data_IF_677410867171
#
_entry.id   IF_677410867171
#
_cell.length_a   1.000
_cell.length_b   1.000
_cell.length_c   1.000
_cell.angle_alpha   90.00
_cell.angle_beta   90.00
_cell.angle_gamma   90.00
#
_symmetry.space_group_name_H-M   'P 1'
#
loop_
_entity.id
_entity.type
_entity.pdbx_description
1 polymer ?
#
# COMPACT_ATOMS: atom_id res chain seq x y z
N UNK A 1 9.79 -10.46 -38.94
CA UNK A 1 10.40 -9.69 -38.06
C UNK A 1 9.96 -9.98 -36.69
N UNK A 2 10.99 -10.89 -36.40
CA UNK A 2 10.43 -10.97 -34.26
C UNK A 2 11.23 -9.94 -34.21
N UNK A 3 10.25 -8.78 -33.09
CA UNK A 3 11.12 -8.04 -32.36
C UNK A 3 11.99 -9.04 -31.23
N UNK A 4 12.97 -8.85 -31.05
CA UNK A 4 13.76 -9.78 -29.46
C UNK A 4 13.45 -8.41 -28.56
N UNK A 5 12.18 -8.17 -27.90
CA UNK A 5 12.37 -7.71 -26.83
C UNK A 5 12.74 -8.38 -25.39
N UNK A 6 13.83 -8.16 -26.02
CA UNK A 6 15.08 -8.34 -24.28
C UNK A 6 14.54 -8.16 -23.09
N UNK A 7 13.96 -8.56 -22.32
CA UNK A 7 13.44 -8.13 -21.11
C UNK A 7 14.67 -7.78 -19.71
N UNK A 8 14.31 -6.10 -19.72
CA UNK A 8 15.74 -5.83 -18.93
C UNK A 8 15.17 -5.93 -17.45
N UNK A 9 16.10 -6.82 -17.22
CA UNK A 9 15.22 -7.47 -15.75
C UNK A 9 16.06 -5.87 -14.71
N UNK A 10 17.11 -5.37 -14.99
CA UNK A 10 17.95 -4.06 -14.70
C UNK A 10 16.65 -2.58 -14.32
N UNK A 11 16.24 -2.56 -15.27
CA UNK A 11 14.92 -1.73 -15.38
C UNK A 11 13.69 -1.32 -14.85
N UNK A 12 13.44 -3.09 -14.90
CA UNK A 12 12.57 -3.89 -13.84
C UNK A 12 12.55 -3.35 -12.45
N UNK A 13 14.11 -4.06 -11.77
CA UNK A 13 14.62 -4.00 -10.57
C UNK A 13 14.25 -2.59 -10.27
N UNK A 14 15.47 -1.57 -10.88
CA UNK A 14 14.97 -0.18 -10.54
C UNK A 14 13.69 0.36 -10.65
N UNK A 15 13.10 0.05 -11.39
CA UNK A 15 11.83 0.56 -11.10
C UNK A 15 10.65 0.38 -9.58
N UNK A 16 11.24 -0.94 -9.14
CA UNK A 16 10.79 -1.35 -7.81
C UNK A 16 11.32 -0.64 -7.01
N UNK A 17 12.48 -0.36 -6.95
CA UNK A 17 13.33 0.41 -6.22
C UNK A 17 12.61 1.89 -6.12
N UNK A 18 12.48 2.82 -6.99
CA UNK A 18 11.81 4.23 -7.12
C UNK A 18 10.78 3.70 -6.38
N UNK A 19 10.21 3.09 -6.46
CA UNK A 19 8.21 2.63 -5.68
C UNK A 19 8.74 2.93 -4.09
N UNK A 20 9.71 2.24 -4.19
CA UNK A 20 9.86 2.18 -2.64
C UNK A 20 10.47 3.27 -1.77
N UNK A 21 11.08 3.86 -2.41
CA UNK A 21 11.94 4.79 -1.87
C UNK A 21 10.80 6.17 -2.39
N UNK A 22 9.91 6.47 -3.48
CA UNK A 22 8.94 7.21 -3.37
C UNK A 22 8.35 7.09 -2.37
N UNK A 23 7.18 5.64 -2.09
CA UNK A 23 6.22 5.53 -1.04
C UNK A 23 6.42 5.93 0.25
N UNK A 24 8.25 5.79 0.56
CA UNK A 24 8.60 5.75 2.37
C UNK A 24 8.82 7.43 2.20
N UNK A 25 9.06 8.62 1.27
CA UNK A 25 9.45 10.03 1.30
C UNK A 25 8.25 10.09 1.06
N UNK A 26 6.73 9.97 0.48
CA UNK A 26 5.52 10.45 0.77
C UNK A 26 5.23 10.09 1.93
N UNK A 27 5.07 9.02 2.83
CA UNK A 27 4.60 8.63 3.96
C UNK A 27 5.41 9.56 4.98
N UNK A 28 6.76 9.94 4.96
CA UNK A 28 7.56 11.26 5.95
C UNK A 28 6.98 12.02 5.69
N UNK A 29 6.15 12.47 4.51
CA UNK A 29 5.80 14.21 4.25
C UNK A 29 4.49 13.91 5.51
N UNK A 30 3.69 12.88 4.94
CA UNK A 30 2.28 12.70 5.65
C UNK A 30 2.24 12.75 7.05
N UNK A 31 3.59 12.07 7.67
CA UNK A 31 4.31 12.15 8.77
C UNK A 31 4.57 13.43 9.52
N UNK A 32 5.14 14.15 8.95
CA UNK A 32 5.28 15.38 9.20
C UNK A 32 4.24 16.44 9.33
N UNK A 33 3.43 15.92 8.85
CA UNK A 33 1.95 17.06 9.14
C UNK A 33 1.55 16.89 10.53
N UNK A 34 1.52 15.87 11.05
CA UNK A 34 0.90 15.09 12.16
C UNK A 34 1.69 15.86 13.09
N UNK A 35 2.87 16.36 13.18
CA UNK A 35 3.84 16.64 13.96
C UNK A 35 4.09 18.03 14.16
N UNK A 36 4.12 18.87 12.58
CA UNK A 36 4.54 20.07 12.54
C UNK A 36 3.47 21.78 12.65
N UNK A 37 2.20 20.87 11.84
CA UNK A 37 0.67 21.13 11.08
C UNK A 37 -0.29 21.54 11.69
N UNK A 38 -0.22 20.20 12.88
CA UNK A 38 -1.72 19.74 12.95
C UNK A 38 -2.29 20.33 14.20
N UNK A 39 -1.47 21.53 15.04
CA UNK A 39 -1.93 22.54 15.97
C UNK A 39 -2.27 23.91 15.25
N UNK A 40 -1.09 24.33 14.50
CA UNK A 40 -0.95 25.74 14.63
C UNK A 40 -1.88 26.54 13.10
N UNK A 41 -2.45 25.23 12.59
CA UNK A 41 -3.47 25.60 11.48
C UNK A 41 -5.50 26.22 11.88
N UNK A 42 -6.25 26.91 11.06
CA UNK A 42 -7.02 27.16 10.96
C UNK A 42 -7.51 26.16 10.75
N UNK A 43 -9.49 25.52 11.34
CA UNK A 43 -10.18 24.59 10.81
C UNK A 43 -10.51 24.28 9.39
N UNK A 44 -10.33 25.32 8.48
CA UNK A 44 -11.07 24.96 7.17
C UNK A 44 -9.68 24.70 6.44
N UNK A 45 -8.70 25.08 6.75
CA UNK A 45 -7.14 24.58 6.49
C UNK A 45 -6.97 22.93 7.09
N UNK A 46 -7.32 23.03 7.74
CA UNK A 46 -7.39 21.60 8.71
C UNK A 46 -8.42 20.72 8.16
N UNK A 47 -9.15 21.11 7.23
CA UNK A 47 -10.27 19.73 6.59
C UNK A 47 -10.06 19.85 5.22
N UNK A 48 -8.87 20.58 4.77
CA UNK A 48 -8.58 20.70 3.24
C UNK A 48 -7.08 20.05 3.23
N UNK A 49 -6.43 19.82 4.24
CA UNK A 49 -5.21 18.73 4.53
C UNK A 49 -5.89 17.64 4.65
N UNK A 50 -6.61 17.35 5.50
CA UNK A 50 -7.19 15.91 5.60
C UNK A 50 -7.41 15.20 4.55
N UNK A 51 -8.85 16.07 3.55
CA UNK A 51 -9.13 15.36 2.14
C UNK A 51 -7.87 15.32 1.40
N UNK A 52 -6.50 16.34 1.11
CA UNK A 52 -5.42 16.06 0.56
C UNK A 52 -4.53 14.88 1.26
N UNK A 53 -4.68 14.62 2.38
CA UNK A 53 -4.13 12.93 3.01
C UNK A 53 -4.85 11.81 2.31
N UNK A 54 -6.33 11.81 2.60
CA UNK A 54 -7.12 10.77 2.53
C UNK A 54 -6.50 10.79 0.75
N UNK A 55 -6.47 11.75 -0.18
CA UNK A 55 -6.54 11.34 -1.72
C UNK A 55 -4.99 11.21 -2.08
N UNK A 56 -3.75 11.53 -1.22
CA UNK A 56 -2.36 11.41 -1.23
C UNK A 56 -2.55 9.61 -1.14
N UNK A 57 -3.07 8.73 0.48
CA UNK A 57 -3.06 7.44 0.76
C UNK A 57 -3.67 6.62 -0.22
N UNK A 58 -4.89 7.07 -1.30
CA UNK A 58 -5.29 6.65 -2.08
C UNK A 58 -4.78 6.35 -3.55
N UNK A 59 -4.06 7.41 -3.70
CA UNK A 59 -2.67 7.45 -4.51
C UNK A 59 -1.87 6.15 -4.15
N UNK A 60 -1.32 6.13 -3.49
CA UNK A 60 -0.09 5.37 -2.79
C UNK A 60 -1.13 3.53 -2.70
N UNK A 61 -1.81 3.47 -1.94
CA UNK A 61 -3.08 1.79 -2.17
C UNK A 61 -3.12 1.83 -3.86
N UNK A 62 -3.31 2.65 -4.62
CA UNK A 62 -3.68 2.56 -6.22
C UNK A 62 -1.67 2.06 -6.86
N UNK A 63 -1.10 2.10 -6.37
CA UNK A 63 0.47 2.14 -6.65
C UNK A 63 0.71 0.63 -6.06
N UNK A 64 0.44 0.59 -4.77
CA UNK A 64 0.93 -1.00 -4.59
C UNK A 64 -0.04 -1.88 -5.41
N UNK A 65 -1.43 -1.65 -5.37
CA UNK A 65 -1.70 -2.48 -6.34
C UNK A 65 -1.53 -2.93 -7.75
N UNK A 66 -1.03 -1.37 -8.30
CA UNK A 66 -0.26 -1.41 -9.31
C UNK A 66 0.80 -2.58 -9.41
N UNK A 67 1.38 -2.10 -8.67
CA UNK A 67 3.12 -2.94 -8.84
C UNK A 67 2.92 -4.56 -8.74
N UNK A 68 2.03 -4.76 -6.98
CA UNK A 68 1.30 -6.40 -7.17
C UNK A 68 1.22 -6.75 -8.19
N UNK A 69 0.07 -6.20 -9.27
CA UNK A 69 -0.37 -6.54 -10.55
C UNK A 69 0.61 -7.02 -11.22
N UNK A 70 2.01 -6.00 -11.57
CA UNK A 70 2.86 -5.91 -12.01
C UNK A 70 4.10 -7.31 -11.96
N UNK A 71 4.00 -7.75 -10.34
CA UNK A 71 4.93 -8.74 -9.73
C UNK A 71 3.97 -9.98 -10.86
N UNK A 72 3.04 -10.03 -10.42
CA UNK A 72 1.77 -10.61 -11.16
C UNK A 72 2.10 -11.24 -12.40
N UNK A 73 2.29 -10.59 -13.52
CA UNK A 73 2.53 -10.55 -15.05
C UNK A 73 3.66 -11.57 -15.04
N UNK A 74 4.82 -10.30 -14.47
CA UNK A 74 6.16 -10.81 -14.91
C UNK A 74 6.48 -12.25 -14.26
N UNK A 75 6.04 -12.64 -13.56
CA UNK A 75 6.27 -13.89 -13.19
C UNK A 75 5.26 -15.10 -13.80
N UNK A 76 4.54 -15.02 -14.51
CA UNK A 76 3.80 -15.75 -15.85
C UNK A 76 5.13 -15.56 -16.40
N UNK A 77 6.08 -14.55 -17.11
CA UNK A 77 6.92 -14.95 -18.51
C UNK A 77 8.55 -14.88 -17.87
N UNK A 78 8.83 -14.81 -16.95
CA UNK A 78 9.72 -15.02 -16.39
C UNK A 78 9.53 -15.49 -14.34
N UNK A 79 10.01 -16.53 -13.99
CA UNK A 79 10.40 -16.56 -12.84
C UNK A 79 11.80 -15.77 -12.32
N UNK A 80 10.69 -14.72 -11.63
CA UNK A 80 11.87 -13.75 -11.07
C UNK A 80 11.80 -13.91 -9.55
N UNK A 81 13.45 -14.81 -8.91
CA UNK A 81 13.29 -14.41 -7.87
C UNK A 81 12.49 -13.46 -6.92
N UNK A 82 11.51 -13.91 -6.09
CA UNK A 82 10.72 -13.84 -4.78
C UNK A 82 10.97 -12.51 -4.37
N UNK A 83 12.83 -13.00 -4.03
CA UNK A 83 13.00 -12.02 -3.32
C UNK A 83 13.35 -9.84 -3.37
N UNK A 84 13.23 -9.89 -4.55
CA UNK A 84 13.24 -8.36 -5.59
C UNK A 84 11.57 -7.89 -5.59
N UNK A 85 10.82 -8.64 -5.79
CA UNK A 85 9.15 -8.07 -5.94
C UNK A 85 8.50 -8.60 -4.83
N UNK A 86 8.77 -9.25 -4.02
CA UNK A 86 8.14 -9.16 -3.02
C UNK A 86 8.00 -8.40 -1.88
N UNK A 87 6.93 -8.00 -1.33
CA UNK A 87 6.75 -7.02 0.01
C UNK A 87 7.50 -7.91 0.69
N UNK A 88 8.52 -9.07 0.98
CA UNK A 88 9.24 -9.29 1.96
C UNK A 88 11.06 -8.94 2.02
N UNK A 89 10.94 -7.89 1.04
CA UNK A 89 12.58 -7.27 1.24
C UNK A 89 12.77 -6.30 2.54
N UNK A 90 13.98 -5.89 2.50
CA UNK A 90 13.69 -4.67 3.95
C UNK A 90 13.28 -3.35 3.45
N UNK A 91 13.57 -3.10 2.64
CA UNK A 91 12.65 -2.17 1.93
C UNK A 91 11.43 -2.34 2.13
N UNK A 92 10.44 -3.35 1.86
CA UNK A 92 9.97 -3.64 1.96
C UNK A 92 9.10 -3.27 3.98
N UNK A 93 9.69 -3.70 4.58
CA UNK A 93 9.29 -3.90 6.09
C UNK A 93 9.66 -2.04 6.73
N UNK A 94 10.82 -1.59 6.01
CA UNK A 94 11.19 -0.51 6.44
C UNK A 94 9.59 0.55 6.02
N UNK A 95 9.03 -0.04 5.07
CA UNK A 95 7.94 0.63 4.33
C UNK A 95 6.63 0.57 5.29
N UNK A 96 6.53 -1.22 5.49
CA UNK A 96 5.47 -1.36 6.44
C UNK A 96 5.64 -0.49 7.82
N UNK A 97 6.75 -0.66 8.39
CA UNK A 97 7.11 0.10 9.90
C UNK A 97 6.60 1.77 9.65
N UNK A 98 6.68 2.63 8.46
CA UNK A 98 6.71 3.73 8.37
C UNK A 98 5.04 3.99 8.43
N UNK A 99 4.21 2.74 7.63
CA UNK A 99 2.89 2.72 7.33
C UNK A 99 1.99 2.41 8.98
N UNK A 100 2.44 1.54 9.29
CA UNK A 100 2.40 1.34 10.80
C UNK A 100 2.41 2.76 11.68
N UNK A 101 3.81 3.36 11.31
CA UNK A 101 3.65 4.78 12.64
C UNK A 101 2.66 5.57 11.90
N UNK A 102 2.38 5.88 10.83
CA UNK A 102 0.73 6.13 10.28
C UNK A 102 -0.02 6.00 10.72
N UNK A 103 -0.38 5.15 10.66
CA UNK A 103 -1.55 4.44 11.68
C UNK A 103 -1.69 4.87 12.46
N UNK A 104 -1.05 4.57 13.16
CA UNK A 104 -0.93 5.38 14.71
C UNK A 104 -1.21 6.72 15.32
N UNK A 105 -0.42 7.52 14.74
CA UNK A 105 -0.65 9.14 14.24
C UNK A 105 -2.23 9.29 13.88
N UNK A 106 -2.96 8.49 12.74
CA UNK A 106 -4.24 9.23 12.42
C UNK A 106 -4.90 8.90 13.51
N UNK A 107 -4.86 7.64 14.13
CA UNK A 107 -5.80 7.04 15.35
C UNK A 107 -5.44 8.01 16.43
N UNK A 108 -4.37 8.58 16.71
CA UNK A 108 -4.23 9.69 17.93
C UNK A 108 -4.66 10.89 17.46
N UNK A 109 -4.92 11.22 16.17
CA UNK A 109 -4.83 12.63 15.70
C UNK A 109 -6.66 12.83 15.46
N UNK A 110 -7.03 14.40 16.33
CA UNK A 110 -8.32 14.26 16.00
C UNK A 110 -8.66 15.21 14.73
N UNK A 111 -9.09 14.47 14.01
CA UNK A 111 -9.78 15.18 12.70
C UNK A 111 -11.22 16.33 12.81
N UNK A 112 -11.09 17.08 12.17
CA UNK A 112 -12.79 17.94 11.87
C UNK A 112 -13.38 17.26 11.45
N UNK A 113 -13.50 16.26 10.19
CA UNK A 113 -14.28 15.19 10.70
C UNK A 113 -14.35 13.55 10.58
N UNK A 114 -14.83 12.78 11.56
CA UNK A 114 -14.97 11.73 12.17
C UNK A 114 -14.25 10.58 10.84
N UNK A 115 -15.68 10.96 9.85
CA UNK A 115 -15.39 10.20 8.26
C UNK A 115 -14.31 10.57 7.81
N UNK A 116 -13.71 11.25 7.94
CA UNK A 116 -12.48 11.38 6.91
C UNK A 116 -11.14 10.62 7.95
N UNK A 117 -11.52 10.16 9.15
CA UNK A 117 -10.23 9.77 10.03
C UNK A 117 -10.45 8.15 9.58
N UNK A 118 -11.55 7.85 9.54
CA UNK A 118 -12.37 6.24 9.41
C UNK A 118 -12.16 6.01 8.06
N UNK A 119 -11.84 6.55 6.69
CA UNK A 119 -11.53 6.75 5.46
C UNK A 119 -10.10 6.65 5.33
N UNK A 120 -9.15 7.30 5.90
CA UNK A 120 -7.62 7.61 6.36
C UNK A 120 -7.37 5.79 6.89
N UNK A 121 -8.35 5.59 8.24
CA UNK A 121 -7.91 4.10 8.86
C UNK A 121 -7.90 3.10 8.06
N UNK A 122 -9.29 2.99 7.18
CA UNK A 122 -9.83 1.86 5.74
C UNK A 122 -8.93 1.81 4.74
N UNK A 123 -8.40 2.76 4.23
CA UNK A 123 -7.09 2.98 3.35
C UNK A 123 -5.82 2.58 3.92
N UNK A 124 -5.36 3.07 4.78
CA UNK A 124 -4.09 2.33 4.76
C UNK A 124 -4.29 1.12 5.66
N UNK A 125 -5.39 0.51 6.45
CA UNK A 125 -5.87 -0.88 6.79
C UNK A 125 -5.55 -1.98 4.97
N UNK A 126 -5.81 -1.36 4.42
CA UNK A 126 -6.13 -1.92 2.80
C UNK A 126 -4.45 -1.53 2.43
N UNK A 127 -3.50 -0.90 2.53
CA UNK A 127 -1.93 -0.73 2.22
C UNK A 127 -1.35 -1.23 2.92
N UNK A 128 -1.74 -2.22 4.22
CA UNK A 128 -1.22 -2.76 4.80
C UNK A 128 -1.13 -4.25 4.71
N UNK A 129 -2.24 -4.84 3.71
CA UNK A 129 -2.66 -5.89 3.88
C UNK A 129 -1.81 -6.54 2.09
N UNK A 130 -1.01 -5.55 1.86
CA UNK A 130 0.19 -5.95 0.83
C UNK A 130 1.07 -6.19 1.45
N UNK A 131 1.51 -6.32 2.73
CA UNK A 131 2.78 -6.36 2.94
C UNK A 131 2.53 -7.90 4.09
N UNK A 132 3.26 -8.64 4.01
CA UNK A 132 3.56 -10.05 4.42
C UNK A 132 3.07 -10.15 6.58
N UNK A 133 3.84 -9.17 6.71
CA UNK A 133 4.16 -8.81 8.29
C UNK A 133 2.42 -8.32 8.74
N UNK A 134 1.79 -7.95 7.40
CA UNK A 134 0.51 -7.80 8.23
C UNK A 134 -0.44 -9.26 8.53
N UNK A 135 -0.13 -9.55 9.58
CA UNK A 135 -1.44 -11.09 10.34
C UNK A 135 -2.87 -10.79 10.10
N UNK A 136 -3.06 -10.85 8.99
CA UNK A 136 -4.70 -10.66 7.92
C UNK A 136 -4.53 -12.51 8.16
N UNK A 137 -4.96 -12.92 9.48
CA UNK A 137 -5.28 -14.86 9.21
C UNK A 137 -6.83 -14.31 8.65
N UNK A 138 -6.95 -14.92 7.33
CA UNK A 138 -8.23 -14.97 7.09
C UNK A 138 -8.68 -16.62 7.35
N UNK A 139 -9.44 -16.39 8.83
CA UNK A 139 -9.97 -17.32 9.19
C UNK A 139 -11.29 -17.81 8.80
N UNK A 140 -11.19 -19.54 7.71
CA UNK A 140 -12.41 -19.59 6.83
C UNK A 140 -12.86 -20.16 7.70
N UNK A 141 -13.66 -19.93 8.73
CA UNK A 141 -14.49 -20.40 9.68
C UNK A 141 -15.52 -21.61 9.59
N UNK A 142 -15.83 -22.06 7.90
CA UNK A 142 -16.52 -22.52 7.14
C UNK A 142 -16.07 -22.50 5.82
N UNK A 143 -15.94 -23.49 5.30
CA UNK A 143 -15.78 -23.60 3.90
C UNK A 143 -17.24 -23.02 2.86
N UNK A 144 -17.32 -22.46 1.65
CA UNK A 144 -18.48 -21.47 1.34
C UNK A 144 -19.43 -23.14 0.85
N UNK A 145 -20.38 -22.99 1.09
CA UNK A 145 -21.31 -23.66 0.38
C UNK A 145 -21.31 -23.93 -0.65
N UNK A 146 -21.03 -25.34 -1.80
CA UNK A 146 -20.91 -24.97 -2.94
C UNK A 146 -22.22 -24.31 -3.54
N UNK A 147 -22.42 -23.31 -4.77
CA UNK A 147 -22.20 -24.25 -6.13
C UNK A 147 -21.28 -23.94 -6.68
N UNK A 148 -19.55 -23.67 -6.05
CA UNK A 148 -18.33 -23.80 -6.94
C UNK A 148 -18.14 -25.14 -7.02
N UNK A 149 -18.61 -26.27 -6.50
CA UNK A 149 -18.77 -27.59 -7.29
C UNK A 149 -19.16 -27.77 -8.61
N UNK A 150 -18.47 -27.77 -9.64
CA UNK A 150 -19.27 -28.64 -10.99
C UNK A 150 -20.52 -29.99 -10.76
N UNK A 151 -21.05 -30.42 -11.10
CA UNK A 151 -21.67 -31.54 -10.94
C UNK A 151 -21.01 -32.72 -11.33
N UNK A 152 -20.27 -33.38 -10.71
CA UNK A 152 -19.78 -34.59 -10.66
C UNK A 152 -20.76 -35.21 -12.03
N UNK A 153 -19.84 -35.30 -12.61
CA UNK A 153 -20.38 -36.26 -13.88
C UNK A 153 -19.33 -37.90 -13.54
#
# INVERSE_FOLDING_TARGET
MQTNHSFDEKKVMKTVENHYHFIQSFIKLIIKYFFVYSYAISSKKKNLTEKQIIQSLLLIEKLHMYMNYRHYLYNQVIPLSDDHFTYYSIESNNTYLLIKKLQHLIKQHHFVHSDNQLLCNNIISQILNYYPASTVKIIILKEPSPPWKPPNH
#
